data_IF_723043840527
#
_entry.id   IF_723043840527
#
_cell.length_a   1.000
_cell.length_b   1.000
_cell.length_c   1.000
_cell.angle_alpha   90.00
_cell.angle_beta   90.00
_cell.angle_gamma   90.00
#
_symmetry.space_group_name_H-M   'P 1'
#
loop_
_entity.id
_entity.type
_entity.pdbx_description
1 polymer ?
#
# COMPACT_ATOMS: atom_id res chain seq x y z
N UNK A 1 2.60 15.24 -11.72
CA UNK A 1 3.62 16.32 -11.84
C UNK A 1 2.78 17.77 -11.96
N UNK A 2 2.96 18.74 -11.51
CA UNK A 2 2.02 19.59 -11.51
C UNK A 2 1.47 20.80 -12.86
N UNK A 3 2.51 20.46 -13.42
CA UNK A 3 2.25 20.94 -15.07
C UNK A 3 1.51 19.51 -15.56
N UNK A 4 1.96 18.66 -15.53
CA UNK A 4 1.63 17.57 -16.95
C UNK A 4 0.48 16.55 -16.18
N UNK A 5 0.28 16.97 -15.25
CA UNK A 5 -0.54 15.73 -14.46
C UNK A 5 -0.04 14.75 -14.06
N UNK A 6 -1.14 13.80 -13.90
CA UNK A 6 -0.81 12.23 -13.89
C UNK A 6 0.22 11.76 -14.99
N UNK A 7 1.38 11.11 -14.32
CA UNK A 7 2.80 10.39 -15.27
C UNK A 7 2.41 8.96 -15.40
N UNK A 8 1.57 8.36 -16.42
CA UNK A 8 1.65 6.66 -15.86
C UNK A 8 2.64 6.09 -16.81
N UNK A 9 3.26 5.28 -16.21
CA UNK A 9 4.07 4.57 -16.48
C UNK A 9 3.57 2.92 -16.88
N UNK A 10 3.64 2.31 -17.67
CA UNK A 10 3.48 1.31 -18.88
C UNK A 10 4.45 0.87 -19.15
N UNK A 11 3.77 -0.63 -19.32
CA UNK A 11 5.03 -2.07 -20.10
C UNK A 11 3.43 -2.04 -21.17
N UNK A 12 3.66 -1.88 -22.20
CA UNK A 12 3.07 -2.46 -23.85
C UNK A 12 3.33 -3.61 -23.71
N UNK A 13 1.96 -4.21 -23.77
CA UNK A 13 2.11 -6.28 -23.96
C UNK A 13 1.89 -6.34 -25.20
N UNK A 14 1.00 -5.82 -26.21
CA UNK A 14 0.31 -5.80 -27.36
C UNK A 14 -0.12 -3.97 -27.88
N UNK A 15 0.09 -4.14 -29.39
CA UNK A 15 -0.24 -2.65 -30.26
C UNK A 15 0.68 -1.69 -29.62
N UNK A 16 0.39 -0.64 -30.19
CA UNK A 16 0.99 0.52 -30.28
C UNK A 16 0.29 1.57 -29.60
N UNK A 17 1.14 2.98 -28.53
CA UNK A 17 0.40 3.88 -27.82
C UNK A 17 0.93 4.55 -28.50
N UNK A 18 0.24 5.89 -29.08
CA UNK A 18 1.31 7.08 -29.76
C UNK A 18 0.33 9.07 -29.06
N UNK A 19 0.91 9.50 -29.24
CA UNK A 19 0.19 10.82 -29.21
C UNK A 19 -1.01 10.75 -30.22
N UNK A 20 -2.37 11.38 -29.17
CA UNK A 20 -3.67 11.39 -29.86
C UNK A 20 -4.44 9.77 -29.84
N UNK A 21 -3.93 8.87 -29.32
CA UNK A 21 -4.66 7.82 -28.98
C UNK A 21 -5.90 8.15 -27.90
N UNK A 22 -6.50 7.68 -28.52
CA UNK A 22 -7.93 7.71 -26.92
C UNK A 22 -7.39 6.12 -26.41
N UNK A 23 -7.54 6.28 -24.85
CA UNK A 23 -7.25 5.02 -23.95
C UNK A 23 -8.31 4.93 -22.97
N UNK A 24 -8.53 3.70 -22.67
CA UNK A 24 -9.81 3.82 -21.60
C UNK A 24 -8.86 3.17 -20.31
N UNK A 25 -9.42 3.24 -19.36
CA UNK A 25 -8.74 2.34 -18.18
C UNK A 25 -9.83 1.27 -18.07
N UNK A 26 -9.09 0.15 -17.83
CA UNK A 26 -10.50 -1.02 -17.35
C UNK A 26 -10.96 -1.57 -16.69
N UNK A 27 -10.36 -0.57 -15.48
CA UNK A 27 -10.79 -0.86 -14.01
C UNK A 27 -12.02 0.24 -13.72
N UNK A 28 -11.19 1.17 -14.04
CA UNK A 28 -12.25 2.56 -13.69
C UNK A 28 -13.19 2.93 -14.43
N UNK A 29 -13.26 2.57 -16.26
CA UNK A 29 -14.01 2.74 -17.31
C UNK A 29 -13.74 4.21 -18.00
N UNK A 30 -12.81 5.23 -16.94
CA UNK A 30 -12.25 6.54 -17.28
C UNK A 30 -11.68 6.33 -18.89
N UNK A 31 -12.15 6.97 -19.79
CA UNK A 31 -11.40 7.38 -20.84
C UNK A 31 -10.54 9.04 -20.78
N UNK A 32 -9.41 8.92 -21.44
CA UNK A 32 -8.28 9.84 -22.00
C UNK A 32 -7.81 10.21 -23.24
N UNK A 33 -7.55 11.13 -23.72
CA UNK A 33 -6.83 11.56 -24.83
C UNK A 33 -5.53 11.79 -24.62
N UNK A 34 -4.63 10.66 -24.98
CA UNK A 34 -2.84 10.18 -24.98
C UNK A 34 -2.52 11.94 -25.15
N UNK A 35 -1.55 12.72 -24.55
CA UNK A 35 -1.32 14.03 -24.64
C UNK A 35 0.35 13.60 -25.37
N UNK A 36 1.05 12.88 -24.27
CA UNK A 36 3.05 12.62 -24.46
C UNK A 36 3.05 11.42 -24.49
N UNK A 37 3.92 10.72 -25.36
CA UNK A 37 4.41 9.22 -24.98
C UNK A 37 5.71 9.33 -24.95
N UNK A 38 6.69 8.97 -24.16
CA UNK A 38 8.08 8.67 -23.73
C UNK A 38 8.51 7.62 -23.19
N UNK A 39 10.18 7.62 -22.78
CA UNK A 39 10.88 7.03 -22.24
C UNK A 39 11.60 7.60 -21.21
N UNK A 40 12.46 6.54 -19.77
CA UNK A 40 12.76 7.46 -19.34
C UNK A 40 14.52 7.49 -19.49
N UNK A 41 15.57 8.45 -19.56
CA UNK A 41 16.80 7.65 -20.28
C UNK A 41 17.94 8.98 -19.62
N UNK A 42 18.19 8.97 -18.85
CA UNK A 42 17.51 8.85 -17.71
C UNK A 42 16.11 10.32 -16.84
N UNK A 43 16.55 11.17 -17.94
CA UNK A 43 15.69 12.11 -17.88
C UNK A 43 14.26 12.25 -18.73
N UNK A 44 13.54 12.13 -18.94
CA UNK A 44 12.12 12.27 -19.72
C UNK A 44 12.59 12.63 -21.09
N UNK A 45 12.39 11.59 -21.90
CA UNK A 45 12.75 12.00 -23.29
C UNK A 45 11.12 11.83 -24.46
N UNK A 46 10.58 12.59 -25.02
CA UNK A 46 9.68 12.21 -26.07
C UNK A 46 10.27 11.16 -26.87
N UNK A 47 8.71 10.26 -27.54
CA UNK A 47 9.64 9.31 -28.12
C UNK A 47 8.02 9.66 -29.14
N UNK A 48 7.43 9.19 -30.56
CA UNK A 48 6.81 9.43 -31.46
C UNK A 48 5.53 8.10 -31.06
N UNK A 49 6.04 7.31 -30.80
CA UNK A 49 5.13 5.89 -30.04
C UNK A 49 5.84 4.63 -29.23
N UNK A 50 5.28 4.24 -28.19
CA UNK A 50 5.44 2.74 -28.08
C UNK A 50 5.08 1.53 -28.68
N UNK A 51 5.64 0.84 -28.37
CA UNK A 51 4.97 -0.62 -29.37
C UNK A 51 5.24 -1.66 -28.20
N UNK A 52 4.69 -2.77 -29.00
CA UNK A 52 5.00 -4.26 -28.05
C UNK A 52 6.23 -4.48 -27.14
N UNK A 53 6.34 -4.97 -26.53
CA UNK A 53 7.12 -5.16 -25.15
C UNK A 53 8.18 -4.14 -24.82
N UNK A 54 7.95 -2.87 -25.26
CA UNK A 54 8.59 -1.90 -24.32
C UNK A 54 7.78 -1.21 -23.59
N UNK A 55 8.72 0.05 -22.30
CA UNK A 55 8.36 0.37 -21.35
C UNK A 55 8.84 1.72 -21.41
N UNK A 56 7.83 2.55 -21.10
CA UNK A 56 7.59 4.11 -20.87
C UNK A 56 6.47 4.34 -20.52
N UNK A 57 6.20 5.63 -20.82
CA UNK A 57 5.42 6.51 -19.84
C UNK A 57 4.26 7.21 -21.31
N UNK A 58 3.17 7.62 -20.52
CA UNK A 58 2.36 8.52 -21.12
C UNK A 58 1.60 9.86 -20.40
N UNK A 59 1.71 10.79 -20.91
CA UNK A 59 0.88 12.06 -20.16
C UNK A 59 -1.03 12.46 -21.02
N UNK A 60 -1.87 12.42 -20.20
CA UNK A 60 -3.38 12.45 -20.68
C UNK A 60 -3.97 13.38 -20.27
N UNK A 61 -3.40 14.76 -19.67
CA UNK A 61 -4.12 15.64 -19.10
C UNK A 61 -5.28 14.99 -17.72
N UNK A 62 -4.82 13.49 -17.31
CA UNK A 62 -5.41 13.23 -15.92
C UNK A 62 -5.27 14.19 -14.74
N UNK A 63 -5.94 14.59 -14.51
CA UNK A 63 -6.54 16.13 -12.67
C UNK A 63 -6.73 15.16 -11.67
N UNK A 64 -7.53 13.93 -11.78
CA UNK A 64 -7.86 13.07 -11.00
C UNK A 64 -7.30 11.74 -10.98
N UNK A 65 -6.29 11.66 -9.55
CA UNK A 65 -5.73 9.97 -9.63
C UNK A 65 -6.58 9.13 -9.08
N UNK A 66 -7.38 8.93 -9.28
CA UNK A 66 -8.88 7.99 -8.49
C UNK A 66 -8.91 7.47 -9.89
N UNK A 67 -8.83 8.23 -11.33
CA UNK A 67 -9.23 7.46 -12.62
C UNK A 67 -7.76 6.90 -12.75
N UNK A 68 -6.95 6.60 -12.46
CA UNK A 68 -5.84 5.42 -12.48
C UNK A 68 -5.53 4.96 -11.17
N UNK A 69 -4.86 3.56 -11.47
CA UNK A 69 -5.10 2.53 -10.26
C UNK A 69 -3.41 1.82 -10.87
N UNK A 70 -3.04 1.95 -9.84
CA UNK A 70 -1.66 1.00 -10.41
C UNK A 70 -1.59 -0.65 -10.56
N UNK A 71 -1.52 -1.13 -11.68
CA UNK A 71 -2.08 -2.50 -12.06
C UNK A 71 -2.82 -2.48 -13.10
N UNK A 72 -3.32 -1.28 -13.33
CA UNK A 72 -4.78 -1.12 -13.96
C UNK A 72 -4.39 -1.62 -15.58
N UNK A 73 -5.40 -2.11 -16.64
CA UNK A 73 -5.17 -2.44 -17.78
C UNK A 73 -5.47 -1.31 -18.88
N UNK A 74 -4.62 -1.06 -19.63
CA UNK A 74 -5.28 -0.08 -20.33
C UNK A 74 -5.34 -0.33 -22.11
N UNK A 75 -6.09 -0.05 -22.63
CA UNK A 75 -6.87 -0.12 -23.62
C UNK A 75 -7.27 0.71 -24.83
N UNK A 76 -7.19 0.50 -26.18
CA UNK A 76 -7.56 1.59 -27.18
C UNK A 76 -8.86 1.56 -26.86
N UNK A 77 -9.81 2.97 -26.88
CA UNK A 77 -11.25 3.16 -26.71
C UNK A 77 -11.57 2.27 -27.56
N UNK A 78 -11.30 2.51 -29.21
CA UNK A 78 -12.29 2.26 -30.55
C UNK A 78 -12.06 0.93 -30.64
N UNK A 79 -10.92 0.09 -30.60
CA UNK A 79 -11.01 -1.34 -30.25
C UNK A 79 -10.36 -1.80 -28.86
N UNK A 80 -11.30 -2.18 -27.84
CA UNK A 80 -10.99 -2.45 -26.41
C UNK A 80 -10.81 -4.29 -26.41
N UNK A 81 -9.49 -4.18 -25.26
CA UNK A 81 -9.80 -5.98 -24.98
C UNK A 81 -10.81 -6.32 -24.31
N UNK A 82 -11.71 -7.31 -24.47
CA UNK A 82 -12.63 -8.00 -23.47
C UNK A 82 -11.66 -8.26 -22.01
N UNK A 83 -10.96 -8.65 -22.08
CA UNK A 83 -10.25 -9.32 -20.97
C UNK A 83 -8.92 -8.44 -20.43
N UNK A 84 -8.90 -8.22 -19.20
CA UNK A 84 -7.88 -7.21 -18.80
C UNK A 84 -6.37 -8.01 -18.15
N UNK A 85 -5.29 -7.33 -18.11
CA UNK A 85 -4.00 -8.32 -18.08
C UNK A 85 -4.44 -8.60 -16.77
N UNK A 86 -3.30 -10.27 -16.00
CA UNK A 86 -3.78 -10.42 -14.68
C UNK A 86 -2.48 -9.00 -13.71
N UNK A 87 -3.00 -8.32 -13.12
CA UNK A 87 -2.34 -7.14 -12.47
C UNK A 87 -1.99 -7.56 -11.09
N UNK A 88 -1.65 -6.15 -10.75
CA UNK A 88 -0.95 -6.81 -9.55
C UNK A 88 -1.68 -6.64 -8.72
N UNK A 89 -1.94 -7.51 -7.40
CA UNK A 89 -2.57 -7.95 -6.55
C UNK A 89 -2.60 -6.60 -5.80
N UNK A 90 -3.43 -6.41 -4.96
CA UNK A 90 -3.70 -5.22 -4.19
C UNK A 90 -3.22 -5.27 -3.01
N UNK A 91 -1.93 -4.39 -2.67
CA UNK A 91 -1.20 -4.54 -1.15
C UNK A 91 -2.63 -4.86 -0.28
N UNK A 92 -2.08 -5.83 0.83
CA UNK A 92 -3.19 -5.93 1.89
C UNK A 92 -2.38 -5.39 2.99
N UNK A 93 -2.66 -3.78 4.09
CA UNK A 93 -2.19 -3.53 5.09
C UNK A 93 -2.53 -4.32 6.04
N UNK A 94 -1.28 -4.54 7.04
CA UNK A 94 -1.11 -5.39 8.27
C UNK A 94 -1.21 -4.89 9.24
N UNK A 95 -0.44 -3.46 9.13
CA UNK A 95 -0.48 -2.31 10.44
C UNK A 95 -1.11 -1.64 10.19
N UNK A 96 -1.45 -0.78 11.49
CA UNK A 96 -2.64 0.38 11.38
C UNK A 96 -1.93 1.21 12.53
N UNK A 97 -1.99 2.24 12.39
CA UNK A 97 -1.58 3.83 13.39
C UNK A 97 -2.58 4.63 12.95
N UNK A 98 -3.02 5.97 14.20
CA UNK A 98 -3.81 6.93 14.14
C UNK A 98 -2.42 7.48 13.62
N UNK A 99 -2.38 8.57 12.62
CA UNK A 99 -1.65 10.00 12.28
C UNK A 99 -2.84 11.15 12.79
N UNK A 100 -2.15 12.21 13.53
CA UNK A 100 -2.76 13.04 14.34
C UNK A 100 -1.49 13.90 14.17
N UNK A 101 -2.11 15.42 13.39
CA UNK A 101 -1.25 16.69 13.66
C UNK A 101 -1.22 17.23 15.04
N UNK A 102 -0.04 17.84 15.59
CA UNK A 102 0.13 18.71 16.53
C UNK A 102 -0.61 19.87 16.93
N UNK A 103 -0.79 20.23 15.17
CA UNK A 103 -1.74 21.90 15.68
C UNK A 103 -2.91 21.36 14.72
N UNK A 104 -4.51 21.27 14.96
CA UNK A 104 -5.18 21.13 14.35
C UNK A 104 -5.49 21.72 12.92
N UNK A 105 -4.78 22.95 12.97
CA UNK A 105 -4.64 24.02 11.55
C UNK A 105 -3.69 22.92 10.79
N UNK A 106 -3.13 21.90 10.65
CA UNK A 106 -2.55 21.13 9.92
C UNK A 106 -3.18 20.02 9.50
N UNK A 107 -4.49 20.01 9.71
CA UNK A 107 -5.27 18.75 9.77
C UNK A 107 -5.66 18.61 7.83
N UNK A 108 -6.00 19.90 7.04
CA UNK A 108 -5.91 19.85 5.46
C UNK A 108 -4.79 19.72 5.04
N UNK A 109 -3.66 20.10 5.13
CA UNK A 109 -2.34 19.88 5.08
C UNK A 109 -1.68 18.75 5.00
N UNK A 110 -2.12 17.88 6.44
CA UNK A 110 -2.09 16.52 6.52
C UNK A 110 -2.97 15.96 5.67
N UNK A 111 -4.06 16.10 5.34
CA UNK A 111 -4.76 14.89 4.32
C UNK A 111 -4.25 15.08 3.01
N UNK A 112 -3.80 16.46 2.38
CA UNK A 112 -3.65 16.84 1.16
C UNK A 112 -1.96 15.80 0.56
N UNK A 113 -1.43 15.72 1.92
CA UNK A 113 0.26 15.41 2.13
C UNK A 113 0.08 13.91 1.94
N UNK A 114 -1.36 13.50 2.51
CA UNK A 114 -1.34 11.77 2.51
C UNK A 114 -1.72 11.06 1.02
N UNK A 115 -2.68 12.20 0.45
CA UNK A 115 -3.55 11.85 -0.64
C UNK A 115 -1.77 12.21 -2.16
N UNK A 116 -1.13 12.71 -2.00
CA UNK A 116 0.17 12.87 -2.80
C UNK A 116 1.02 11.77 -3.07
N UNK A 117 1.44 11.48 -1.18
CA UNK A 117 2.07 10.42 -1.22
C UNK A 117 1.64 9.31 -1.27
N UNK A 118 0.16 9.01 -1.38
CA UNK A 118 -0.77 7.88 -2.07
C UNK A 118 -0.48 7.47 -3.77
N UNK A 119 -0.21 8.62 -4.66
CA UNK A 119 0.26 8.74 -6.12
C UNK A 119 1.41 7.85 -5.79
N UNK A 120 2.30 7.93 -4.93
CA UNK A 120 3.75 7.36 -5.78
C UNK A 120 3.44 6.26 -4.40
N UNK A 121 2.94 5.81 -3.32
CA UNK A 121 2.35 4.18 -2.96
C UNK A 121 1.18 4.00 -2.70
N UNK A 122 0.68 3.23 -3.41
CA UNK A 122 -0.63 2.87 -3.71
C UNK A 122 -1.07 1.34 -2.65
N UNK A 123 0.39 1.29 -1.45
CA UNK A 123 0.11 0.24 -0.73
C UNK A 123 0.11 0.36 0.64
N UNK A 124 -0.06 1.94 0.77
CA UNK A 124 -0.92 2.19 1.97
C UNK A 124 -1.99 2.87 2.25
N UNK A 125 -3.32 2.92 2.86
CA UNK A 125 -4.27 3.44 2.96
C UNK A 125 -4.50 4.12 4.06
N UNK A 126 -5.29 5.14 3.87
CA UNK A 126 -6.10 5.93 5.00
C UNK A 126 -7.47 6.33 5.06
N UNK A 127 -7.51 6.84 6.10
CA UNK A 127 -9.25 7.43 6.52
C UNK A 127 -9.35 8.11 7.38
N UNK A 128 -10.45 9.15 7.32
CA UNK A 128 -10.76 10.16 8.36
C UNK A 128 -10.83 9.54 9.80
N UNK A 129 -10.15 9.42 10.78
CA UNK A 129 -10.49 8.95 12.45
C UNK A 129 -10.27 10.28 13.31
N UNK A 130 -10.89 10.42 14.58
CA UNK A 130 -11.52 11.11 15.29
C UNK A 130 -11.39 10.92 16.64
N UNK A 131 -10.25 11.05 17.38
CA UNK A 131 -9.94 10.75 19.00
C UNK A 131 -10.03 12.02 19.75
N UNK A 132 -11.30 11.86 20.95
CA UNK A 132 -11.30 12.06 22.08
C UNK A 132 -10.25 13.17 22.66
N UNK A 133 -8.87 12.77 22.24
CA UNK A 133 -7.65 13.03 23.22
C UNK A 133 -6.66 14.04 22.10
N UNK A 134 -7.31 13.47 20.93
CA UNK A 134 -5.77 13.71 19.85
C UNK A 134 -6.69 14.76 18.83
N UNK A 135 -8.25 14.98 18.76
CA UNK A 135 -8.94 15.53 17.42
C UNK A 135 -8.73 15.01 16.41
N UNK A 136 -8.68 15.42 15.51
CA UNK A 136 -9.09 15.27 13.92
C UNK A 136 -7.73 14.47 13.36
N UNK A 137 -7.42 13.48 12.68
CA UNK A 137 -6.64 12.96 12.13
C UNK A 137 -6.49 11.62 11.31
N UNK A 138 -5.91 10.64 10.91
CA UNK A 138 -6.64 9.58 9.88
C UNK A 138 -5.94 8.40 10.59
N UNK A 139 -6.89 7.34 10.40
CA UNK A 139 -6.28 5.77 10.68
C UNK A 139 -5.91 5.67 9.07
N UNK A 140 -4.61 5.12 9.32
CA UNK A 140 -3.72 4.93 8.42
C UNK A 140 -2.98 3.36 8.43
N UNK A 141 -3.28 2.83 7.09
CA UNK A 141 -2.95 1.00 7.36
C UNK A 141 -1.20 1.13 6.34
N UNK A 142 -0.70 -0.02 6.32
CA UNK A 142 0.99 -0.13 6.57
C UNK A 142 0.96 -1.62 5.91
N UNK A 143 1.88 -1.40 5.07
CA UNK A 143 2.89 -3.20 4.87
C UNK A 143 3.48 -3.60 6.02
N UNK A 144 3.69 -2.95 7.06
CA UNK A 144 4.31 -3.04 8.46
C UNK A 144 5.25 -1.64 8.94
N UNK A 145 5.83 -2.28 10.29
CA UNK A 145 6.61 -1.29 10.76
C UNK A 145 7.67 -0.50 10.03
N UNK A 146 8.73 -0.70 9.25
CA UNK A 146 9.36 0.43 8.14
C UNK A 146 8.57 0.81 7.17
N UNK A 147 7.33 0.35 6.56
CA UNK A 147 6.64 1.52 5.62
C UNK A 147 6.42 2.36 6.39
N UNK A 148 5.78 2.21 7.52
CA UNK A 148 5.00 3.25 8.39
C UNK A 148 6.15 4.46 8.99
N UNK A 149 7.39 4.09 9.25
CA UNK A 149 8.49 5.06 9.66
C UNK A 149 8.83 6.03 8.85
N UNK A 150 8.49 4.94 7.19
CA UNK A 150 9.13 5.50 5.95
C UNK A 150 8.27 6.79 5.44
N UNK A 151 7.20 6.60 5.41
CA UNK A 151 5.85 7.52 5.48
C UNK A 151 5.66 8.74 6.55
N UNK A 152 5.67 8.52 7.98
CA UNK A 152 5.69 9.44 8.52
C UNK A 152 7.52 10.23 8.45
N UNK A 153 8.15 9.86 8.16
CA UNK A 153 9.91 10.62 8.07
C UNK A 153 9.11 11.24 6.41
N UNK A 154 8.67 11.27 5.67
CA UNK A 154 8.20 11.51 4.38
C UNK A 154 7.32 12.89 4.29
N UNK A 155 6.13 12.55 5.67
CA UNK A 155 5.58 13.53 6.30
C UNK A 155 6.12 14.65 6.70
N UNK A 156 6.63 14.22 7.65
CA UNK A 156 7.85 15.28 8.46
C UNK A 156 8.51 16.49 7.49
N UNK A 157 9.55 15.91 6.87
CA UNK A 157 10.57 15.27 5.99
C UNK A 157 10.58 16.85 4.80
N UNK A 158 9.46 16.20 3.61
CA UNK A 158 8.85 16.78 2.50
C UNK A 158 7.64 17.46 2.69
N UNK A 159 6.87 17.43 3.81
CA UNK A 159 5.46 18.11 4.20
C UNK A 159 5.86 19.08 5.04
N UNK A 160 6.89 19.11 5.77
CA UNK A 160 6.92 19.89 7.45
C UNK A 160 5.67 19.58 8.38
N UNK A 161 5.14 18.65 8.23
CA UNK A 161 4.52 18.53 9.21
C UNK A 161 4.91 17.63 10.48
N UNK A 162 4.19 18.14 12.21
CA UNK A 162 4.55 17.91 12.87
C UNK A 162 3.74 16.59 13.35
N UNK A 163 4.04 15.31 13.61
CA UNK A 163 2.77 14.34 13.82
C UNK A 163 2.73 13.69 15.02
N UNK A 164 1.68 13.51 15.69
CA UNK A 164 1.47 12.35 16.74
C UNK A 164 0.82 10.66 16.44
N UNK A 165 1.94 9.91 16.46
CA UNK A 165 1.58 7.98 15.94
C UNK A 165 1.22 7.43 17.07
N UNK A 166 0.30 7.51 16.88
CA UNK A 166 -0.79 6.34 17.94
C UNK A 166 0.27 5.05 17.90
N UNK A 167 0.33 3.91 18.98
CA UNK A 167 0.66 2.50 18.87
C UNK A 167 0.41 2.16 17.65
N UNK A 168 0.78 1.55 17.02
CA UNK A 168 1.00 0.28 15.93
C UNK A 168 -0.54 -0.72 16.42
N UNK A 169 -1.07 -1.05 15.76
CA UNK A 169 -2.62 -1.83 15.87
C UNK A 169 -2.33 -2.68 14.81
N UNK A 170 -3.09 -3.88 14.91
CA UNK A 170 -3.66 -4.94 14.10
C UNK A 170 -5.53 -4.83 13.89
N UNK A 171 -5.71 -5.48 13.04
CA UNK A 171 -7.33 -5.28 13.24
C UNK A 171 -7.76 -6.69 13.74
N UNK A 172 -8.39 -7.04 15.05
CA UNK A 172 -9.15 -7.98 15.65
C UNK A 172 -10.29 -8.62 15.02
N UNK A 173 -10.32 -9.82 14.91
CA UNK A 173 -11.92 -10.27 14.95
C UNK A 173 -12.53 -10.89 16.26
N UNK A 174 -13.78 -10.04 16.46
CA UNK A 174 -14.24 -11.21 17.64
C UNK A 174 -15.66 -11.50 17.35
N UNK A 175 -15.45 -13.13 17.66
CA UNK A 175 -16.60 -13.74 17.91
C UNK A 175 -17.28 -13.31 18.95
N UNK A 176 -18.56 -13.32 18.67
CA UNK A 176 -19.62 -12.85 20.15
C UNK A 176 -20.15 -13.77 19.90
N UNK A 177 -20.57 -14.12 21.38
CA UNK A 177 -21.26 -15.42 22.05
C UNK A 177 -23.11 -15.71 21.32
N UNK A 178 -23.06 -14.56 20.92
CA UNK A 178 -24.39 -14.12 19.63
C UNK A 178 -24.39 -15.08 18.00
N UNK A 179 -23.00 -15.10 18.04
CA UNK A 179 -22.69 -15.99 16.47
C UNK A 179 -22.33 -14.89 15.72
N UNK A 180 -22.46 -13.10 16.14
CA UNK A 180 -21.65 -12.63 15.40
C UNK A 180 -20.22 -12.40 15.59
N UNK A 181 -19.73 -12.12 13.83
CA UNK A 181 -18.57 -11.84 14.24
C UNK A 181 -18.25 -10.19 13.67
N UNK A 182 -17.54 -9.81 14.51
CA UNK A 182 -16.82 -7.94 14.36
C UNK A 182 -15.60 -8.02 14.32
N UNK A 183 -15.30 -6.82 13.16
CA UNK A 183 -14.24 -6.46 13.21
C UNK A 183 -13.86 -5.73 14.10
N UNK A 184 -12.57 -5.44 15.11
CA UNK A 184 -12.40 -4.38 15.95
C UNK A 184 -11.13 -3.78 15.39
N UNK A 185 -11.20 -2.61 14.83
CA UNK A 185 -10.21 -1.35 14.39
C UNK A 185 -9.60 -0.39 15.07
N UNK A 186 -10.77 0.04 16.43
CA UNK A 186 -9.89 0.72 17.45
C UNK A 186 -10.23 0.00 18.45
N UNK A 187 -9.53 0.08 19.94
CA UNK A 187 -9.56 -0.72 20.81
C UNK A 187 -10.84 -0.42 21.85
N UNK A 188 -11.01 1.44 21.47
CA UNK A 188 -11.72 1.74 22.07
C UNK A 188 -13.89 1.44 21.84
N UNK A 189 -13.47 -0.02 20.90
CA UNK A 189 -14.66 0.03 20.31
C UNK A 189 -14.96 -1.58 20.93
N UNK A 190 -13.95 -2.01 21.93
CA UNK A 190 -13.66 -3.35 22.02
C UNK A 190 -15.48 -3.17 22.92
N UNK A 191 -16.19 -4.34 22.93
CA UNK A 191 -17.51 -4.59 23.23
C UNK A 191 -17.17 -5.63 24.90
N UNK A 192 -18.31 -5.58 25.38
CA UNK A 192 -18.11 -6.11 26.67
C UNK A 192 -17.97 -7.23 26.86
N UNK A 193 -16.67 -7.43 27.30
CA UNK A 193 -16.14 -8.80 27.92
C UNK A 193 -16.82 -9.90 27.80
N UNK A 194 -17.84 -9.85 28.92
CA UNK A 194 -18.74 -10.72 28.38
C UNK A 194 -19.29 -11.25 27.39
N UNK A 195 -19.62 -10.34 26.73
CA UNK A 195 -20.02 -10.90 25.52
C UNK A 195 -19.21 -11.46 24.31
N UNK A 196 -18.23 -11.79 24.44
CA UNK A 196 -16.87 -12.67 23.49
C UNK A 196 -16.62 -13.33 23.89
N UNK A 197 -16.75 -14.33 22.64
CA UNK A 197 -16.58 -16.18 22.63
C UNK A 197 -15.14 -16.47 22.57
N UNK A 198 -14.35 -15.36 21.24
CA UNK A 198 -13.04 -15.32 21.11
C UNK A 198 -12.57 -14.53 20.73
N UNK A 199 -11.31 -14.34 20.68
CA UNK A 199 -10.51 -12.73 19.83
C UNK A 199 -9.53 -13.77 18.82
N UNK A 200 -9.77 -13.69 17.21
CA UNK A 200 -8.11 -13.82 16.65
C UNK A 200 -7.92 -12.74 16.18
N UNK A 201 -6.60 -12.84 15.74
CA UNK A 201 -5.31 -11.96 15.51
C UNK A 201 -4.84 -12.87 14.38
N UNK A 202 -4.54 -11.54 12.90
CA UNK A 202 -4.39 -12.26 12.02
C UNK A 202 -2.61 -12.47 11.93
N UNK A 203 -2.83 -13.83 11.33
CA UNK A 203 -1.48 -14.20 10.94
C UNK A 203 -1.01 -13.93 9.49
N UNK A 204 0.55 -13.73 9.66
CA UNK A 204 1.69 -13.51 8.63
C UNK A 204 2.21 -14.33 7.93
N UNK A 205 2.40 -14.98 6.37
CA UNK A 205 3.13 -15.83 6.13
C UNK A 205 4.67 -14.83 5.57
N UNK A 206 5.29 -15.25 6.71
CA UNK A 206 6.90 -14.48 6.03
C UNK A 206 7.90 -15.85 5.00
N UNK A 207 8.32 -15.25 4.62
CA UNK A 207 9.17 -16.08 3.71
C UNK A 207 10.64 -15.39 3.29
N UNK A 208 11.64 -15.97 4.12
CA UNK A 208 12.96 -14.83 4.06
C UNK A 208 14.37 -15.77 3.58
N UNK A 209 14.94 -14.70 3.01
CA UNK A 209 16.31 -15.59 1.65
C UNK A 209 17.35 -15.30 2.66
N UNK A 210 18.25 -15.76 3.44
CA UNK A 210 19.27 -15.57 4.01
C UNK A 210 20.18 -16.10 3.72
N UNK A 211 21.26 -16.07 3.97
CA UNK A 211 22.85 -16.87 3.66
C UNK A 211 23.13 -17.66 5.46
N UNK A 212 23.82 -18.40 4.93
CA UNK A 212 23.74 -20.19 6.03
C UNK A 212 23.94 -19.42 7.41
N UNK A 213 25.16 -18.25 7.05
CA UNK A 213 25.42 -17.98 8.47
C UNK A 213 24.81 -17.18 9.34
N UNK A 214 24.02 -16.70 8.68
CA UNK A 214 23.11 -15.89 9.43
C UNK A 214 21.84 -16.09 9.86
N UNK A 215 21.13 -17.97 9.58
CA UNK A 215 20.39 -18.69 9.38
C UNK A 215 19.97 -18.70 10.89
N UNK A 216 20.70 -19.31 11.59
CA UNK A 216 20.71 -19.52 13.24
C UNK A 216 19.95 -18.27 14.40
N UNK A 217 20.66 -16.78 13.82
CA UNK A 217 20.43 -15.93 14.30
C UNK A 217 18.82 -15.09 13.78
N UNK A 218 18.63 -15.58 12.47
CA UNK A 218 17.01 -15.54 12.21
C UNK A 218 16.13 -16.45 12.86
N UNK A 219 16.29 -17.74 12.87
CA UNK A 219 15.37 -18.07 13.51
C UNK A 219 14.99 -18.23 15.12
N UNK A 220 16.17 -17.56 15.36
CA UNK A 220 16.33 -17.48 17.41
C UNK A 220 14.92 -16.18 17.73
N UNK A 221 15.42 -15.08 16.27
CA UNK A 221 14.72 -13.98 16.24
C UNK A 221 13.38 -13.65 16.18
N UNK A 222 12.95 -15.10 15.22
CA UNK A 222 11.47 -15.46 14.59
C UNK A 222 10.85 -15.98 16.03
N UNK A 223 11.29 -17.09 16.55
CA UNK A 223 11.33 -17.75 17.85
C UNK A 223 10.75 -17.01 19.13
N UNK A 224 11.85 -15.75 19.43
CA UNK A 224 11.65 -15.18 20.22
C UNK A 224 10.31 -14.11 19.65
N UNK A 225 10.00 -13.72 18.81
CA UNK A 225 8.54 -13.15 18.21
C UNK A 225 7.18 -13.61 18.08
N UNK A 226 7.71 -15.07 18.95
CA UNK A 226 6.51 -15.91 18.10
C UNK A 226 6.43 -16.56 17.21
N UNK A 227 7.09 -16.25 16.60
CA UNK A 227 6.96 -17.01 14.78
C UNK A 227 7.40 -18.11 14.66
N UNK A 228 6.55 -19.23 14.16
CA UNK A 228 6.37 -20.58 14.12
C UNK A 228 7.25 -21.22 12.69
N UNK A 229 8.11 -21.91 12.36
CA UNK A 229 8.62 -22.17 11.33
C UNK A 229 7.55 -23.43 10.95
N UNK A 230 7.76 -23.01 9.17
CA UNK A 230 6.53 -23.94 8.39
C UNK A 230 7.37 -24.49 7.73
N UNK A 231 8.49 -24.53 7.05
CA UNK A 231 9.37 -25.20 6.30
C UNK A 231 11.27 -24.09 6.20
N UNK A 232 11.69 -25.45 5.73
CA UNK A 232 12.90 -24.55 5.89
C UNK A 232 13.61 -25.32 4.38
N UNK A 233 14.12 -24.82 3.41
CA UNK A 233 14.47 -25.36 2.26
C UNK A 233 15.80 -24.82 1.77
N UNK A 234 16.82 -24.96 0.85
CA UNK A 234 18.20 -24.25 0.28
C UNK A 234 17.34 -23.85 -1.28
N UNK A 235 17.70 -22.85 -1.48
CA UNK A 235 17.87 -21.91 -2.55
C UNK A 235 19.08 -21.40 -3.71
N UNK A 236 19.98 -22.32 -3.89
CA UNK A 236 21.30 -21.99 -4.44
C UNK A 236 22.34 -21.75 -2.99
N UNK A 237 22.94 -21.55 -2.72
CA UNK A 237 23.29 -20.53 -1.46
C UNK A 237 22.84 -20.29 -0.50
N UNK A 238 21.88 -20.09 -0.77
CA UNK A 238 20.93 -19.26 0.44
C UNK A 238 19.77 -20.15 0.67
N UNK A 239 19.68 -19.82 2.52
CA UNK A 239 18.55 -20.96 2.96
C UNK A 239 16.92 -19.94 2.86
N UNK A 240 16.35 -20.41 2.67
CA UNK A 240 14.85 -20.12 2.70
C UNK A 240 13.81 -20.52 3.97
N UNK A 241 13.44 -19.53 4.25
CA UNK A 241 12.56 -19.97 5.84
C UNK A 241 11.18 -19.17 5.28
N UNK A 242 10.61 -20.52 5.44
CA UNK A 242 9.11 -19.58 5.75
C UNK A 242 8.34 -20.20 7.09
N UNK A 243 8.05 -18.76 7.73
CA UNK A 243 7.41 -18.77 8.94
C UNK A 243 6.04 -18.31 8.71
N UNK A 244 5.35 -18.82 10.09
CA UNK A 244 4.43 -18.14 10.34
C UNK A 244 4.25 -17.11 11.90
N UNK A 245 3.42 -15.98 11.95
CA UNK A 245 3.93 -15.26 12.56
C UNK A 245 2.73 -14.05 12.78
N UNK A 246 2.63 -13.81 13.99
CA UNK A 246 1.67 -12.68 14.45
C UNK A 246 2.25 -11.66 14.00
N UNK A 247 1.20 -9.98 13.89
CA UNK A 247 1.68 -8.99 13.41
C UNK A 247 2.23 -8.16 14.71
N UNK A 248 3.13 -7.62 15.06
CA UNK A 248 4.06 -6.99 16.11
C UNK A 248 2.99 -6.06 17.03
N UNK A 249 2.76 -6.79 18.28
CA UNK A 249 1.70 -6.08 18.89
C UNK A 249 2.94 -5.45 20.53
N UNK A 250 1.49 -4.06 20.94
CA UNK A 250 2.61 -3.61 21.86
C UNK A 250 3.20 -4.43 22.89
N UNK A 251 2.44 -5.81 22.91
CA UNK A 251 2.93 -6.78 23.99
C UNK A 251 4.27 -7.27 23.52
N UNK A 252 4.65 -7.22 22.48
CA UNK A 252 5.97 -7.64 22.36
C UNK A 252 7.48 -7.18 22.12
N UNK A 253 6.92 -5.64 23.23
CA UNK A 253 8.02 -4.54 23.28
C UNK A 253 7.86 -4.81 25.13
N UNK A 254 7.92 -6.17 25.30
CA UNK A 254 8.22 -5.97 27.06
C UNK A 254 8.92 -7.09 27.58
#
# INVERSE_FOLDING_TARGET
DAYLGVIALIRVYDGTIKKGTKIRMMQTGATHLVDRVGVFTPKLTEVESLGSGQLGFFTAAIKTVADTQVGDTITEDRNPTSVPLDGFKPSVPVVFCGLFPIDAADYEQLRESLERLRLNDASFSFEAETSAALGFGFRCGFLGLLHLEIIQERLEREFDLDLITTAPSVVYKINMNSGETLQLHNPSDMPDVVKINSIEEPWIKATIFVPDEFLGPILSLCTERRGEQVELTYVGARAMVCLLYTSPSPRDDR
#
